data_IF_793548781723
#
_entry.id   IF_793548781723
#
_cell.length_a   1.000
_cell.length_b   1.000
_cell.length_c   1.000
_cell.angle_alpha   90.00
_cell.angle_beta   90.00
_cell.angle_gamma   90.00
#
_symmetry.space_group_name_H-M   'P 1'
#
loop_
_entity.id
_entity.type
_entity.pdbx_description
1 polymer ?
#
# COMPACT_ATOMS: atom_id res chain seq x y z
N UNK A 1 5.31 2.01 -38.73
CA UNK A 1 5.97 3.01 -38.30
C UNK A 1 6.93 1.98 -37.48
N UNK A 2 8.43 1.87 -37.71
CA UNK A 2 9.57 1.27 -36.95
C UNK A 2 10.23 1.83 -35.85
N UNK A 3 9.29 1.88 -34.34
CA UNK A 3 10.01 2.42 -33.59
C UNK A 3 10.47 2.03 -32.43
N UNK A 4 11.31 2.30 -31.69
CA UNK A 4 12.59 1.71 -31.21
C UNK A 4 12.06 0.98 -29.60
N UNK A 5 11.82 0.04 -29.12
CA UNK A 5 11.16 -0.40 -28.24
C UNK A 5 12.23 0.35 -26.79
N UNK A 6 13.33 0.39 -26.77
CA UNK A 6 13.97 0.81 -25.90
C UNK A 6 14.22 2.48 -25.50
N UNK A 7 13.07 3.12 -26.43
CA UNK A 7 12.91 4.73 -26.40
C UNK A 7 11.34 4.39 -25.92
N UNK A 8 10.64 3.90 -25.95
CA UNK A 8 9.03 3.23 -25.36
C UNK A 8 9.02 3.52 -24.23
N UNK A 9 8.64 4.26 -22.77
CA UNK A 9 8.77 4.46 -22.00
C UNK A 9 7.88 3.84 -21.28
N UNK A 10 6.66 2.44 -22.16
CA UNK A 10 5.94 2.19 -20.92
C UNK A 10 6.20 0.39 -21.68
N UNK A 11 7.25 0.32 -22.22
CA UNK A 11 7.90 -1.06 -22.50
C UNK A 11 8.46 -1.77 -21.88
N UNK A 12 8.70 -3.02 -21.20
CA UNK A 12 9.69 -3.62 -20.51
C UNK A 12 11.03 -3.76 -20.99
N UNK A 13 11.46 -3.46 -22.33
CA UNK A 13 12.44 -3.19 -22.96
C UNK A 13 13.47 -1.76 -22.47
N UNK A 14 12.28 -0.52 -22.58
CA UNK A 14 12.65 0.33 -21.82
C UNK A 14 12.84 0.50 -20.20
N UNK A 15 12.10 -0.04 -19.79
CA UNK A 15 12.04 -0.57 -18.13
C UNK A 15 13.92 -0.95 -17.74
N UNK A 16 13.97 -1.58 -17.98
CA UNK A 16 15.07 -2.81 -18.17
C UNK A 16 16.25 -1.93 -18.09
N UNK A 17 16.50 -1.60 -19.47
CA UNK A 17 17.60 -0.77 -19.88
C UNK A 17 17.93 0.76 -19.13
N UNK A 18 16.65 1.26 -17.96
CA UNK A 18 16.66 2.57 -17.49
C UNK A 18 16.52 1.92 -15.74
N UNK A 19 17.04 1.07 -15.71
CA UNK A 19 16.92 0.76 -14.38
C UNK A 19 15.73 0.71 -13.84
N UNK A 20 14.54 0.54 -13.83
CA UNK A 20 12.97 0.77 -14.06
C UNK A 20 12.98 -0.32 -13.06
N UNK A 21 13.53 -1.53 -13.28
CA UNK A 21 13.15 -3.28 -13.04
C UNK A 21 14.25 -3.71 -12.36
N UNK A 22 14.38 -4.72 -11.55
CA UNK A 22 15.34 -5.92 -11.70
C UNK A 22 15.80 -6.73 -12.53
N UNK A 23 17.19 -6.57 -12.99
CA UNK A 23 18.01 -6.80 -14.37
C UNK A 23 18.33 -8.33 -14.13
N UNK A 24 19.73 -7.64 -13.29
CA UNK A 24 20.68 -8.80 -12.87
C UNK A 24 19.97 -9.41 -11.29
N UNK A 25 19.67 -10.89 -11.34
CA UNK A 25 19.11 -11.47 -10.11
C UNK A 25 18.96 -12.92 -10.42
N UNK A 26 19.29 -13.70 -9.90
CA UNK A 26 19.15 -15.59 -9.71
C UNK A 26 18.10 -15.60 -10.14
N UNK A 27 17.55 -15.01 -9.75
CA UNK A 27 15.90 -15.80 -9.78
C UNK A 27 15.87 -16.12 -11.68
N UNK A 28 16.01 -15.15 -11.74
CA UNK A 28 15.88 -15.02 -13.59
C UNK A 28 16.67 -15.70 -14.58
N UNK A 29 17.73 -16.71 -13.65
CA UNK A 29 18.30 -17.66 -14.58
C UNK A 29 17.35 -18.88 -15.01
N UNK A 30 16.27 -19.25 -13.57
CA UNK A 30 15.71 -20.54 -13.99
C UNK A 30 15.32 -20.39 -15.33
N UNK A 31 14.61 -19.38 -16.09
CA UNK A 31 14.14 -19.21 -17.27
C UNK A 31 14.68 -19.28 -18.21
N UNK A 32 15.67 -19.67 -18.35
CA UNK A 32 16.59 -19.90 -19.25
C UNK A 32 16.02 -21.52 -20.17
N UNK A 33 16.29 -20.52 -21.94
CA UNK A 33 16.16 -21.62 -22.70
C UNK A 33 16.78 -23.03 -22.74
N UNK A 34 16.44 -24.33 -22.59
CA UNK A 34 16.72 -25.25 -22.42
C UNK A 34 17.06 -25.57 -24.30
N UNK A 35 17.96 -26.20 -24.51
CA UNK A 35 18.28 -26.85 -26.20
C UNK A 35 18.22 -28.39 -26.13
N UNK A 36 18.73 -29.01 -25.02
CA UNK A 36 18.77 -30.56 -24.94
C UNK A 36 17.37 -31.02 -23.69
N UNK A 37 16.68 -31.95 -24.17
CA UNK A 37 15.23 -32.24 -23.98
C UNK A 37 16.14 -33.49 -22.88
N UNK A 38 15.18 -33.18 -21.36
CA UNK A 38 15.68 -34.43 -20.38
C UNK A 38 14.15 -35.27 -20.87
N UNK A 39 14.55 -36.88 -20.61
CA UNK A 39 13.51 -38.04 -20.07
C UNK A 39 12.77 -37.62 -19.09
N UNK A 40 11.43 -38.15 -19.63
CA UNK A 40 10.49 -37.68 -18.38
C UNK A 40 10.59 -38.53 -16.86
N UNK A 41 10.43 -37.82 -15.86
CA UNK A 41 10.92 -38.40 -14.86
C UNK A 41 9.27 -37.34 -13.61
N UNK A 42 8.60 -38.56 -13.16
CA UNK A 42 7.21 -37.72 -11.89
C UNK A 42 8.09 -36.97 -11.22
N UNK A 43 9.09 -37.45 -10.98
CA UNK A 43 9.73 -36.91 -9.35
C UNK A 43 10.02 -35.98 -9.55
N UNK A 44 11.26 -35.66 -11.10
CA UNK A 44 11.33 -34.27 -11.52
C UNK A 44 10.53 -33.24 -11.99
N UNK A 45 9.58 -33.75 -12.54
CA UNK A 45 8.37 -32.94 -12.45
C UNK A 45 7.86 -31.75 -11.20
N UNK A 46 7.51 -33.20 -10.52
CA UNK A 46 6.95 -33.23 -9.19
C UNK A 46 7.68 -31.80 -8.68
N UNK A 47 8.91 -31.93 -8.38
CA UNK A 47 10.06 -30.93 -7.78
C UNK A 47 10.24 -30.02 -8.17
N UNK A 48 10.37 -29.68 -9.49
CA UNK A 48 10.18 -28.08 -10.52
C UNK A 48 9.11 -27.61 -10.75
N UNK A 49 7.56 -28.17 -10.72
CA UNK A 49 6.47 -27.75 -9.78
C UNK A 49 6.79 -26.61 -8.29
N UNK A 50 6.79 -27.88 -7.61
CA UNK A 50 7.47 -26.72 -5.89
C UNK A 50 8.16 -25.71 -6.54
N UNK A 51 9.48 -25.73 -7.15
CA UNK A 51 10.35 -25.20 -6.73
C UNK A 51 9.82 -23.74 -7.92
N UNK A 52 9.54 -23.72 -9.06
CA UNK A 52 8.56 -23.14 -9.71
C UNK A 52 7.71 -21.61 -8.52
N UNK A 53 6.84 -22.55 -7.71
CA UNK A 53 5.95 -21.46 -6.82
C UNK A 53 7.24 -20.65 -6.01
N UNK A 54 8.38 -21.36 -5.74
CA UNK A 54 9.38 -20.64 -4.24
C UNK A 54 9.68 -19.85 -5.24
N UNK A 55 10.55 -19.91 -6.19
CA UNK A 55 11.47 -19.14 -6.97
C UNK A 55 10.61 -17.38 -7.62
N UNK A 56 8.99 -18.10 -7.69
CA UNK A 56 7.99 -16.61 -7.93
C UNK A 56 7.47 -15.59 -6.75
N UNK A 57 7.67 -16.12 -5.92
CA UNK A 57 7.53 -15.53 -4.59
C UNK A 57 9.12 -15.17 -4.07
N UNK A 58 10.14 -15.28 -3.93
CA UNK A 58 11.51 -14.77 -3.74
C UNK A 58 11.58 -14.07 -5.11
N UNK A 59 11.12 -13.90 -6.37
CA UNK A 59 11.08 -12.83 -7.14
C UNK A 59 10.27 -11.82 -7.28
N UNK A 60 9.07 -12.03 -6.53
CA UNK A 60 8.34 -10.97 -6.44
C UNK A 60 8.46 -10.02 -5.11
N UNK A 61 9.02 -10.51 -3.69
CA UNK A 61 9.89 -9.98 -2.93
C UNK A 61 10.91 -9.04 -3.22
N UNK A 62 11.84 -10.01 -3.77
CA UNK A 62 13.08 -9.23 -4.16
C UNK A 62 12.73 -8.10 -5.12
N UNK A 63 11.93 -8.20 -5.86
CA UNK A 63 11.04 -6.87 -6.89
C UNK A 63 10.54 -5.91 -5.95
N UNK A 64 9.96 -6.12 -5.14
CA UNK A 64 9.24 -5.35 -4.20
C UNK A 64 10.15 -4.06 -3.83
N UNK A 65 11.31 -5.47 -3.08
CA UNK A 65 12.59 -4.46 -2.74
C UNK A 65 13.21 -3.53 -3.08
N UNK A 66 13.62 -4.02 -4.65
CA UNK A 66 14.20 -3.45 -5.73
C UNK A 66 13.20 -1.38 -5.97
N UNK A 67 11.54 -2.34 -6.09
CA UNK A 67 10.94 -0.84 -6.13
C UNK A 67 10.90 0.02 -5.00
N UNK A 68 10.80 -0.60 -3.58
CA UNK A 68 11.45 0.25 -2.18
C UNK A 68 12.38 1.39 -2.70
N UNK A 69 13.65 0.60 -2.67
CA UNK A 69 14.87 0.88 -2.71
C UNK A 69 14.85 2.31 -3.72
N UNK A 70 14.29 2.01 -4.85
CA UNK A 70 13.97 3.17 -5.78
C UNK A 70 13.40 4.36 -5.43
N UNK A 71 12.13 3.98 -4.85
CA UNK A 71 11.42 5.37 -4.40
C UNK A 71 11.71 5.50 -2.78
N UNK A 72 13.02 5.57 -2.34
CA UNK A 72 13.52 6.14 -1.48
C UNK A 72 14.02 7.40 -1.25
N UNK A 73 13.69 8.44 -0.53
CA UNK A 73 14.08 10.03 -0.95
C UNK A 73 12.99 11.09 -1.86
N UNK A 74 11.78 9.96 -2.29
CA UNK A 74 10.55 10.85 -3.05
C UNK A 74 9.80 11.98 -1.85
N UNK A 75 9.51 10.71 -0.80
CA UNK A 75 8.77 11.55 0.42
C UNK A 75 9.64 13.04 1.33
N UNK A 76 11.04 12.67 0.89
CA UNK A 76 12.09 13.91 1.45
C UNK A 76 11.23 14.94 0.31
N UNK A 77 11.96 14.65 -1.38
CA UNK A 77 11.32 15.58 -2.13
C UNK A 77 10.38 16.34 -2.12
N UNK A 78 9.11 15.30 -1.64
CA UNK A 78 7.96 16.08 -1.85
C UNK A 78 7.94 16.77 -0.90
N UNK A 79 8.30 16.38 0.21
CA UNK A 79 8.20 17.56 1.73
C UNK A 79 9.33 19.05 1.91
N UNK A 80 10.17 18.73 0.76
CA UNK A 80 10.92 19.85 0.14
C UNK A 80 10.27 20.76 -0.71
N UNK A 81 9.33 20.25 -1.54
CA UNK A 81 8.58 20.84 -2.53
C UNK A 81 7.55 21.79 -2.07
N UNK A 82 6.79 20.64 -0.67
CA UNK A 82 5.48 21.41 -0.18
C UNK A 82 6.01 22.28 1.02
N UNK A 83 6.70 22.44 1.04
CA UNK A 83 7.60 23.60 2.32
C UNK A 83 7.70 24.88 1.39
N UNK A 84 8.64 24.91 -0.21
CA UNK A 84 8.53 25.90 -0.65
C UNK A 84 7.35 26.09 -1.60
N UNK A 85 6.03 25.52 -1.91
CA UNK A 85 4.60 25.74 -1.85
C UNK A 85 4.19 26.79 -0.46
N UNK A 86 4.25 26.15 0.06
CA UNK A 86 3.79 26.92 1.28
C UNK A 86 4.51 28.35 1.68
N UNK A 87 5.85 28.73 1.60
CA UNK A 87 6.90 29.47 1.30
C UNK A 87 6.19 30.75 0.26
N UNK A 88 5.99 30.33 -0.94
CA UNK A 88 5.91 31.22 -1.88
C UNK A 88 4.26 31.43 -1.69
N UNK A 89 3.13 30.55 -1.16
CA UNK A 89 1.65 30.87 -1.42
C UNK A 89 0.97 31.54 0.27
N UNK A 90 2.09 32.19 1.00
CA UNK A 90 1.63 32.39 2.44
C UNK A 90 0.27 33.60 2.60
N UNK A 91 -0.11 34.06 1.45
CA UNK A 91 -1.10 35.04 1.34
C UNK A 91 -2.31 33.54 1.37
N UNK A 92 -2.37 32.87 1.03
CA UNK A 92 -3.23 31.83 0.94
C UNK A 92 -3.67 30.88 2.20
N UNK A 93 -3.07 30.82 3.29
CA UNK A 93 -2.77 30.23 4.76
C UNK A 93 -4.23 31.20 5.50
N UNK A 94 -4.05 32.38 5.82
CA UNK A 94 -5.37 32.63 6.84
C UNK A 94 -6.58 32.59 6.31
N UNK A 95 -6.97 32.53 5.15
CA UNK A 95 -8.76 32.37 4.13
C UNK A 95 -8.77 30.87 4.36
N UNK A 96 -7.85 29.93 4.65
CA UNK A 96 -7.90 28.43 4.65
C UNK A 96 -7.93 28.00 5.98
N UNK A 97 -6.93 28.78 7.18
CA UNK A 97 -7.23 28.60 8.58
C UNK A 97 -8.58 29.12 8.78
N UNK A 98 -9.09 30.23 8.56
CA UNK A 98 -10.75 30.60 9.01
C UNK A 98 -11.47 29.14 8.42
N UNK A 99 -11.33 28.63 6.86
CA UNK A 99 -12.70 27.89 6.31
C UNK A 99 -12.36 26.50 7.25
N UNK A 100 -11.06 26.15 8.02
CA UNK A 100 -10.64 24.98 8.80
C UNK A 100 -11.57 25.25 10.07
N UNK A 101 -10.69 25.76 10.44
CA UNK A 101 -11.58 26.29 12.51
C UNK A 101 -13.16 26.78 12.30
N UNK A 102 -13.69 26.92 11.11
CA UNK A 102 -15.39 26.63 10.72
C UNK A 102 -15.75 25.72 10.60
N UNK A 103 -14.88 24.29 9.79
CA UNK A 103 -15.51 23.61 9.80
C UNK A 103 -15.31 22.17 10.43
N UNK A 104 -14.24 22.81 11.64
CA UNK A 104 -13.75 21.89 13.18
C UNK A 104 -15.14 22.47 14.03
N UNK A 105 -15.52 23.49 14.21
CA UNK A 105 -16.87 23.76 14.41
C UNK A 105 -17.97 22.94 14.50
N UNK A 106 -18.60 23.45 13.05
CA UNK A 106 -19.42 22.80 13.08
C UNK A 106 -18.69 21.47 12.92
N UNK A 107 -18.20 20.57 13.15
CA UNK A 107 -18.51 18.94 13.76
C UNK A 107 -18.17 18.52 14.95
N UNK A 108 -17.81 19.71 15.47
CA UNK A 108 -18.10 19.98 17.75
C UNK A 108 -19.46 20.03 17.94
N UNK A 109 -19.86 21.21 17.07
CA UNK A 109 -21.31 20.86 17.17
C UNK A 109 -22.08 20.19 17.18
N UNK A 110 -21.95 19.48 15.83
CA UNK A 110 -22.49 18.24 15.63
C UNK A 110 -22.03 17.17 16.31
N UNK A 111 -21.16 16.78 16.54
CA UNK A 111 -20.80 16.10 18.15
C UNK A 111 -21.67 16.24 19.17
N UNK A 112 -21.72 17.40 19.99
CA UNK A 112 -22.66 17.63 20.96
C UNK A 112 -23.73 17.51 20.70
N UNK A 113 -23.89 17.88 19.78
CA UNK A 113 -25.78 17.43 19.13
C UNK A 113 -26.54 16.35 19.62
N UNK A 114 -25.46 15.58 18.43
CA UNK A 114 -25.35 13.53 18.39
C UNK A 114 -25.30 13.36 20.45
N UNK A 115 -24.66 13.84 20.97
CA UNK A 115 -24.29 13.49 22.65
C UNK A 115 -25.43 13.96 23.20
N UNK A 116 -26.28 15.06 23.10
CA UNK A 116 -27.47 15.85 23.64
C UNK A 116 -28.59 14.92 23.23
N UNK A 117 -28.90 14.85 22.04
CA UNK A 117 -30.06 13.83 21.68
C UNK A 117 -29.36 12.55 22.48
N UNK A 118 -28.53 11.73 22.65
CA UNK A 118 -28.46 10.62 23.20
C UNK A 118 -28.21 10.74 24.30
N UNK A 119 -28.09 11.75 25.23
CA UNK A 119 -28.69 11.92 26.68
C UNK A 119 -29.98 12.43 26.89
N UNK A 120 -30.70 12.82 26.16
CA UNK A 120 -32.33 13.16 26.30
C UNK A 120 -33.08 11.86 25.90
N UNK A 121 -32.23 10.89 25.13
CA UNK A 121 -32.97 9.57 25.00
C UNK A 121 -32.90 8.38 26.44
N UNK A 122 -32.22 8.77 27.46
CA UNK A 122 -32.14 8.32 28.69
C UNK A 122 -33.14 8.53 29.38
N UNK A 123 -33.92 7.71 29.05
CA UNK A 123 -35.33 7.14 30.26
C UNK A 123 -34.36 5.99 31.34
N UNK A 124 -34.99 6.45 32.70
CA UNK A 124 -34.94 6.05 34.09
C UNK A 124 -35.08 4.29 33.92
N UNK A 125 -33.87 3.54 33.96
CA UNK A 125 -33.68 2.28 33.45
C UNK A 125 -35.09 1.57 35.00
N UNK A 126 -35.55 1.05 34.35
CA UNK A 126 -36.95 0.37 35.27
C UNK A 126 -35.45 -1.04 35.05
N UNK A 127 -35.71 -1.28 36.70
CA UNK A 127 -34.37 -2.60 37.15
C UNK A 127 -35.12 -4.07 36.65
N UNK A 128 -34.40 -4.01 35.53
CA UNK A 128 -34.55 -5.84 35.22
C UNK A 128 -33.23 -6.22 35.30
N UNK A 129 -33.74 -7.50 36.08
CA UNK A 129 -32.86 -8.19 37.56
C UNK A 129 -31.84 -8.78 35.90
N UNK A 130 -30.78 -9.25 36.78
CA UNK A 130 -29.63 -9.71 35.84
C UNK A 130 -29.83 -10.97 34.97
N UNK A 131 -29.38 -11.40 33.61
CA UNK A 131 -28.57 -12.38 33.41
C UNK A 131 -27.11 -12.19 33.00
N UNK A 132 -26.24 -12.41 33.77
CA UNK A 132 -25.01 -12.87 33.50
C UNK A 132 -24.55 -13.76 32.80
N UNK A 133 -24.42 -13.85 31.43
CA UNK A 133 -23.29 -15.01 30.54
C UNK A 133 -22.49 -13.96 29.47
N UNK A 134 -21.32 -14.51 29.98
CA UNK A 134 -20.22 -14.43 29.44
C UNK A 134 -19.72 -14.75 28.45
N UNK A 135 -19.21 -13.94 26.87
CA UNK A 135 -18.21 -14.93 26.26
C UNK A 135 -17.65 -13.35 25.62
N UNK A 136 -16.10 -13.74 26.10
CA UNK A 136 -15.31 -12.74 25.40
C UNK A 136 -14.26 -13.27 24.23
N UNK A 137 -13.63 -12.28 23.54
CA UNK A 137 -12.50 -13.17 22.36
C UNK A 137 -13.53 -12.45 21.64
N UNK A 138 -13.24 -11.23 19.98
CA UNK A 138 -11.60 -11.23 19.94
C UNK A 138 -11.38 -9.73 19.62
N UNK A 139 -10.30 -8.69 20.17
CA UNK A 139 -9.90 -7.65 19.57
C UNK A 139 -9.75 -8.16 18.16
N UNK A 140 -9.53 -7.03 17.58
CA UNK A 140 -8.85 -6.92 16.02
C UNK A 140 -7.18 -6.70 16.20
N UNK A 141 -6.41 -7.64 15.36
CA UNK A 141 -5.10 -7.08 14.73
C UNK A 141 -4.95 -7.29 13.32
N UNK A 142 -4.37 -6.36 12.79
CA UNK A 142 -3.56 -6.01 11.24
C UNK A 142 -2.72 -5.24 12.03
N UNK A 143 -1.56 -6.42 11.32
CA UNK A 143 -0.14 -6.36 11.25
C UNK A 143 0.09 -6.56 9.63
#
# INVERSE_FOLDING_TARGET
MKRNPRKLKWTKAFRKSANKEMVVDSTLSFAARRNVPTRYSRDLVATTLKAMQRVTEIQTKRERAFYKQRMTGNTANRRAADRKLVEENQHMLPEVRARLQQTEAELSDAEETMQEEAIAVAIPARQRQAKRQVQAGDAMDIE
#
